data_IF_149952603359
#
_entry.id   IF_149952603359
#
_cell.length_a   1.000
_cell.length_b   1.000
_cell.length_c   1.000
_cell.angle_alpha   90.00
_cell.angle_beta   90.00
_cell.angle_gamma   90.00
#
_symmetry.space_group_name_H-M   'P 1'
#
loop_
_entity.id
_entity.type
_entity.pdbx_description
1 polymer ?
#
# COMPACT_ATOMS: atom_id res chain seq x y z
N UNK A 1 50.52 -7.83 1.89
CA UNK A 1 49.31 -8.74 2.41
C UNK A 1 48.14 -7.96 2.23
N UNK A 2 47.20 -8.59 1.31
CA UNK A 2 46.37 -7.77 1.07
C UNK A 2 45.56 -7.49 2.09
N UNK A 3 45.09 -6.25 2.16
CA UNK A 3 44.08 -6.27 2.79
C UNK A 3 42.33 -6.12 2.34
N UNK A 4 41.60 -7.46 2.70
CA UNK A 4 40.60 -7.63 2.10
C UNK A 4 39.62 -6.60 2.68
N UNK A 5 38.55 -6.25 1.54
CA UNK A 5 38.21 -4.98 1.93
C UNK A 5 36.86 -5.42 2.39
N UNK A 6 37.03 -5.54 3.68
CA UNK A 6 35.57 -6.33 4.84
C UNK A 6 34.98 -4.51 4.18
N UNK A 7 33.81 -5.22 4.27
CA UNK A 7 32.34 -4.10 4.15
C UNK A 7 32.43 -4.26 5.85
N UNK A 8 33.09 -3.32 6.63
CA UNK A 8 32.37 -2.90 8.03
C UNK A 8 30.95 -2.62 8.66
N UNK A 9 29.99 -3.27 9.33
CA UNK A 9 28.67 -3.26 9.11
C UNK A 9 28.31 -1.58 9.59
N UNK A 10 29.12 -0.73 9.89
CA UNK A 10 28.33 0.58 10.19
C UNK A 10 28.73 1.72 9.34
N UNK A 11 29.98 1.29 8.50
CA UNK A 11 30.37 2.04 7.12
C UNK A 11 30.81 1.63 6.36
N UNK A 12 30.43 2.55 5.17
CA UNK A 12 30.72 1.76 4.03
C UNK A 12 32.20 2.35 3.60
N UNK A 13 33.15 3.16 3.84
CA UNK A 13 34.78 3.51 3.52
C UNK A 13 35.08 4.16 5.06
N UNK A 14 36.47 3.31 5.68
CA UNK A 14 36.86 4.27 6.70
C UNK A 14 37.71 5.52 6.47
N UNK A 15 37.91 5.74 4.96
CA UNK A 15 38.77 6.99 5.17
C UNK A 15 37.90 7.90 5.09
N UNK A 16 36.32 7.53 4.83
CA UNK A 16 35.46 9.04 5.08
C UNK A 16 35.02 9.23 6.43
N UNK A 17 35.30 8.39 7.49
CA UNK A 17 35.12 8.47 9.27
C UNK A 17 36.64 9.14 9.56
N UNK A 18 37.65 9.07 9.07
CA UNK A 18 38.93 9.39 9.19
C UNK A 18 38.46 11.25 9.27
N UNK A 19 37.80 11.40 7.17
CA UNK A 19 38.03 12.83 7.07
C UNK A 19 37.26 13.70 7.90
N UNK A 20 35.62 12.96 7.75
CA UNK A 20 34.48 13.58 8.57
C UNK A 20 34.22 13.38 10.26
N UNK A 21 35.22 12.45 10.71
CA UNK A 21 34.28 11.83 11.91
C UNK A 21 34.85 13.33 13.20
N UNK A 22 35.83 13.94 13.18
CA UNK A 22 35.84 15.23 13.96
C UNK A 22 34.59 15.79 13.24
N UNK A 23 34.07 16.25 12.54
CA UNK A 23 33.48 17.09 12.24
C UNK A 23 32.19 16.95 12.72
N UNK A 24 31.96 15.32 12.35
CA UNK A 24 30.30 14.98 12.81
C UNK A 24 30.24 14.74 14.11
N UNK A 25 31.30 14.59 14.96
CA UNK A 25 31.98 14.49 16.68
C UNK A 25 31.41 16.01 17.28
N UNK A 26 31.58 17.26 16.28
CA UNK A 26 31.42 18.38 16.91
C UNK A 26 30.04 18.71 16.77
N UNK A 27 28.94 18.15 15.53
CA UNK A 27 28.10 18.33 15.66
C UNK A 27 26.68 17.52 16.35
N UNK A 28 27.33 16.37 16.78
CA UNK A 28 26.55 15.41 17.31
C UNK A 28 25.28 16.05 18.44
N UNK A 29 24.28 15.36 17.84
CA UNK A 29 22.95 16.26 18.74
C UNK A 29 22.17 17.04 17.64
N UNK A 30 22.99 17.14 16.37
CA UNK A 30 21.75 18.21 15.68
C UNK A 30 21.47 17.17 14.24
N UNK A 31 20.33 17.59 13.62
CA UNK A 31 20.24 17.16 12.51
C UNK A 31 20.98 16.94 11.48
N UNK A 32 22.29 17.74 11.50
CA UNK A 32 22.96 17.55 9.94
C UNK A 32 23.64 16.13 10.78
N UNK A 33 23.79 16.19 11.83
CA UNK A 33 24.82 14.64 12.43
C UNK A 33 24.34 13.27 12.08
N UNK A 34 22.95 13.53 11.98
CA UNK A 34 22.03 12.45 11.38
C UNK A 34 21.97 12.42 9.69
N UNK A 35 22.36 13.33 8.85
CA UNK A 35 22.33 13.50 7.61
C UNK A 35 23.71 12.88 7.10
N UNK A 36 24.87 13.45 7.78
CA UNK A 36 26.07 13.22 7.74
C UNK A 36 26.57 11.83 7.82
N UNK A 37 25.67 11.29 9.09
CA UNK A 37 26.00 9.75 9.39
C UNK A 37 25.00 9.03 8.69
N UNK A 38 24.23 9.36 7.79
CA UNK A 38 23.24 8.46 6.85
C UNK A 38 23.76 8.38 5.62
N UNK A 39 24.93 10.11 5.10
CA UNK A 39 25.42 9.18 4.42
C UNK A 39 26.42 8.95 3.88
N UNK A 40 27.12 8.30 5.17
CA UNK A 40 28.18 7.32 5.43
C UNK A 40 27.65 5.60 5.12
N UNK A 41 26.21 5.08 4.85
CA UNK A 41 25.31 4.11 4.56
C UNK A 41 25.24 4.95 2.92
N UNK A 42 25.24 5.62 2.22
CA UNK A 42 24.45 5.98 1.08
C UNK A 42 23.42 6.03 1.30
N UNK A 43 22.72 6.81 2.18
CA UNK A 43 21.21 6.42 2.71
C UNK A 43 20.66 8.08 3.13
N UNK A 44 19.49 8.58 2.28
CA UNK A 44 19.28 9.69 2.32
C UNK A 44 17.89 9.59 3.17
N UNK A 45 17.51 10.28 3.98
CA UNK A 45 16.35 10.51 4.90
C UNK A 45 15.78 11.90 5.05
N UNK A 46 14.73 12.18 5.33
CA UNK A 46 14.13 13.58 5.76
C UNK A 46 13.74 13.11 7.02
N UNK A 47 14.26 14.47 7.58
CA UNK A 47 13.30 14.56 9.29
C UNK A 47 12.13 15.07 9.43
N UNK A 48 11.01 14.18 9.72
CA UNK A 48 10.12 14.40 10.61
C UNK A 48 9.69 14.76 11.99
N UNK A 49 9.49 15.53 12.84
CA UNK A 49 9.01 15.90 14.07
C UNK A 49 7.89 15.36 14.10
N UNK A 50 7.87 14.77 15.62
CA UNK A 50 6.23 14.40 16.00
C UNK A 50 5.78 16.05 16.44
N UNK A 51 4.57 15.57 16.01
CA UNK A 51 3.48 16.29 17.01
C UNK A 51 3.74 16.56 18.42
N UNK A 52 3.77 18.23 18.62
CA UNK A 52 3.66 18.60 19.76
C UNK A 52 3.20 18.68 20.88
N UNK A 53 1.56 18.00 20.56
CA UNK A 53 0.75 17.49 21.34
C UNK A 53 0.76 15.67 22.03
N UNK A 54 1.41 15.25 21.05
CA UNK A 54 1.78 14.22 21.46
C UNK A 54 2.49 13.82 22.90
N UNK A 55 1.55 12.45 23.95
CA UNK A 55 2.46 12.37 24.92
C UNK A 55 3.92 12.11 25.06
N UNK A 56 4.22 11.28 23.87
CA UNK A 56 5.91 11.16 23.63
C UNK A 56 6.24 12.42 22.56
N UNK A 57 6.67 13.48 22.64
CA UNK A 57 6.82 14.80 22.00
C UNK A 57 8.08 14.73 21.15
N UNK A 58 8.61 14.54 22.08
CA UNK A 58 10.58 14.33 21.47
C UNK A 58 10.79 13.17 20.84
N UNK A 59 9.70 12.64 19.93
CA UNK A 59 10.14 11.51 18.96
C UNK A 59 9.97 11.63 17.66
N UNK A 60 10.89 11.09 17.32
CA UNK A 60 10.95 11.84 15.33
C UNK A 60 11.08 10.43 14.69
N UNK A 61 10.38 10.74 13.54
CA UNK A 61 10.53 9.81 12.19
C UNK A 61 11.15 10.25 11.15
N UNK A 62 12.18 9.53 10.53
CA UNK A 62 12.82 9.06 9.39
C UNK A 62 11.87 8.84 8.17
N UNK A 63 11.75 9.92 6.59
CA UNK A 63 11.78 9.85 5.42
C UNK A 63 12.39 9.27 4.77
N UNK A 64 12.60 7.83 4.40
CA UNK A 64 13.53 7.55 3.35
C UNK A 64 13.24 7.87 1.93
N UNK A 65 14.02 8.20 1.13
CA UNK A 65 13.94 8.88 -0.24
C UNK A 65 14.13 7.13 -1.33
N UNK A 66 14.79 6.17 -0.82
CA UNK A 66 14.96 4.84 -1.33
C UNK A 66 14.49 3.65 -0.07
N UNK A 67 13.75 2.96 -0.64
CA UNK A 67 14.33 1.57 -0.04
C UNK A 67 15.38 0.99 0.86
N UNK A 68 15.63 1.48 2.00
CA UNK A 68 16.65 0.11 2.48
C UNK A 68 16.99 -1.10 2.12
N UNK A 69 17.96 -1.62 2.61
CA UNK A 69 18.03 -3.18 2.76
C UNK A 69 18.31 -3.25 4.08
N UNK A 70 17.64 -4.83 4.31
CA UNK A 70 17.59 -5.11 5.97
C UNK A 70 18.67 -4.80 6.47
N UNK A 71 19.72 -5.73 5.63
CA UNK A 71 21.53 -5.29 6.41
C UNK A 71 21.60 -4.29 7.51
N UNK A 72 21.31 -2.89 7.00
CA UNK A 72 21.68 -1.64 6.86
C UNK A 72 20.56 -1.37 8.14
N UNK A 73 19.50 -2.04 8.20
CA UNK A 73 18.42 -1.51 9.01
C UNK A 73 19.45 -1.17 10.85
N UNK A 74 20.22 -1.71 11.30
CA UNK A 74 20.81 -2.05 12.56
C UNK A 74 21.90 -0.81 12.21
N UNK A 75 22.42 -0.45 11.07
CA UNK A 75 23.47 0.11 10.89
C UNK A 75 22.81 1.85 11.35
N UNK A 76 21.67 1.81 10.90
CA UNK A 76 20.63 3.18 10.77
C UNK A 76 20.26 3.59 12.03
N UNK A 77 19.98 2.59 13.02
CA UNK A 77 19.37 2.75 13.98
C UNK A 77 20.90 3.17 15.10
N UNK A 78 21.73 2.55 14.76
CA UNK A 78 22.96 2.71 15.34
C UNK A 78 23.56 4.48 14.97
N UNK A 79 23.82 4.05 13.70
CA UNK A 79 24.16 5.78 13.74
C UNK A 79 23.61 7.06 13.81
N UNK A 80 22.05 6.71 14.19
CA UNK A 80 21.09 7.78 14.36
C UNK A 80 21.16 8.10 15.47
N UNK A 81 21.00 6.78 16.39
CA UNK A 81 20.96 6.77 18.07
C UNK A 81 22.45 7.56 18.21
N UNK A 82 23.09 7.48 17.44
CA UNK A 82 25.08 8.20 17.92
C UNK A 82 24.37 9.45 17.89
N UNK A 83 24.16 9.55 16.51
CA UNK A 83 23.75 11.12 16.39
C UNK A 83 22.74 12.08 16.74
N UNK A 84 21.81 11.39 17.30
CA UNK A 84 20.61 12.61 17.59
C UNK A 84 20.99 12.97 19.22
N UNK A 85 20.37 14.04 19.53
CA UNK A 85 19.97 14.54 20.69
C UNK A 85 19.66 13.35 21.94
N UNK A 86 20.28 13.43 23.21
CA UNK A 86 20.07 12.46 24.22
C UNK A 86 18.65 12.24 24.49
N UNK A 87 18.06 13.83 24.21
CA UNK A 87 16.94 13.32 24.68
C UNK A 87 16.00 13.30 23.48
N UNK A 88 15.95 13.20 22.36
CA UNK A 88 15.26 12.95 21.23
C UNK A 88 15.24 11.66 20.83
N UNK A 89 14.28 10.92 20.56
CA UNK A 89 13.67 9.37 19.93
C UNK A 89 13.49 8.98 19.05
N UNK A 90 14.25 7.94 17.97
CA UNK A 90 14.30 7.67 16.79
C UNK A 90 12.71 6.42 16.78
N UNK A 91 11.89 7.10 16.67
CA UNK A 91 10.49 6.51 16.98
C UNK A 91 9.99 5.87 15.79
N UNK A 92 10.73 5.73 14.56
CA UNK A 92 10.15 5.41 13.14
C UNK A 92 11.09 5.56 11.86
N UNK A 93 11.36 4.55 10.95
CA UNK A 93 11.74 4.74 9.34
C UNK A 93 10.42 4.41 8.43
N UNK A 94 10.41 5.06 7.89
CA UNK A 94 8.92 5.29 6.52
C UNK A 94 9.88 5.08 5.15
N UNK A 95 9.16 4.79 4.04
CA UNK A 95 9.26 4.99 2.79
C UNK A 95 8.04 4.14 2.14
N UNK A 96 7.21 5.10 2.04
CA UNK A 96 5.97 4.30 0.67
C UNK A 96 4.97 4.19 1.39
N UNK A 97 5.01 3.50 2.68
CA UNK A 97 3.52 3.33 3.63
C UNK A 97 3.91 4.28 5.11
N UNK A 98 3.14 5.19 5.00
CA UNK A 98 3.01 5.94 6.06
C UNK A 98 1.44 6.30 6.81
N UNK A 99 1.21 5.10 7.31
CA UNK A 99 -0.20 5.31 8.52
C UNK A 99 0.53 5.86 9.64
N UNK A 100 0.24 6.42 10.01
CA UNK A 100 0.15 7.28 11.30
C UNK A 100 -0.71 7.13 12.09
N UNK A 101 -0.52 6.91 13.37
CA UNK A 101 -1.87 7.11 14.42
C UNK A 101 -2.57 8.13 14.40
N UNK A 102 -4.16 7.96 15.08
CA UNK A 102 -4.57 9.30 14.50
C UNK A 102 -4.89 10.10 15.71
N UNK A 103 -4.26 11.69 15.22
CA UNK A 103 -4.58 12.59 15.99
C UNK A 103 -5.99 12.84 16.68
N UNK A 104 -6.18 12.02 17.71
CA UNK A 104 -7.28 12.63 18.58
C UNK A 104 -7.59 13.28 19.42
N UNK A 105 -6.42 14.21 19.84
CA UNK A 105 -6.23 15.14 20.77
C UNK A 105 -7.19 16.25 21.14
N UNK A 106 -8.07 16.05 22.44
CA UNK A 106 -8.78 17.10 22.85
C UNK A 106 -10.67 16.50 22.22
N UNK A 107 -10.53 15.12 22.12
CA UNK A 107 -11.87 14.84 21.49
C UNK A 107 -12.19 13.24 22.27
N UNK A 108 -13.05 12.70 22.30
CA UNK A 108 -13.76 11.63 23.68
C UNK A 108 -13.17 10.40 22.96
N UNK A 109 -12.18 10.21 21.86
CA UNK A 109 -11.91 9.47 21.19
C UNK A 109 -10.47 8.68 21.87
N UNK A 110 -9.67 9.76 22.70
CA UNK A 110 -8.67 9.66 23.31
C UNK A 110 -8.13 8.34 24.31
N UNK A 111 -9.76 7.64 24.88
CA UNK A 111 -9.68 6.75 25.47
C UNK A 111 -9.70 4.91 24.83
N UNK A 112 -9.99 5.43 22.92
CA UNK A 112 -9.95 4.13 21.99
C UNK A 112 -8.49 3.68 21.57
N UNK A 113 -8.39 2.63 21.32
CA UNK A 113 -6.76 1.91 20.53
C UNK A 113 -6.71 2.72 19.25
N UNK A 114 -6.54 3.28 19.00
CA UNK A 114 -6.50 4.16 17.61
C UNK A 114 -4.97 4.70 17.75
N UNK A 115 -3.81 4.17 18.61
CA UNK A 115 -2.59 4.49 19.10
C UNK A 115 -1.37 3.73 17.96
N UNK A 116 -2.08 2.63 16.97
CA UNK A 116 -1.15 1.41 16.02
C UNK A 116 -0.87 2.46 14.98
N UNK A 117 0.72 2.69 14.93
CA UNK A 117 1.34 3.15 13.49
C UNK A 117 1.68 2.01 12.95
N UNK A 118 1.48 2.16 11.81
CA UNK A 118 1.64 1.01 10.40
C UNK A 118 3.70 0.67 10.55
N UNK A 119 3.74 -0.44 11.25
CA UNK A 119 5.24 -0.76 10.42
C UNK A 119 5.50 -2.17 11.16
N UNK A 120 7.12 -2.51 11.55
CA UNK A 120 7.60 -3.24 12.66
C UNK A 120 8.86 -3.39 12.80
N UNK A 121 8.87 -3.84 13.91
CA UNK A 121 9.99 -3.63 14.54
C UNK A 121 11.09 -5.02 14.18
N UNK A 122 12.22 -4.98 13.32
CA UNK A 122 12.88 -6.24 12.62
C UNK A 122 13.99 -6.23 13.56
N UNK A 123 14.83 -5.25 14.42
CA UNK A 123 16.11 -4.64 14.61
C UNK A 123 15.62 -5.12 16.49
N UNK A 124 16.64 -5.22 17.20
CA UNK A 124 16.96 -4.88 18.63
C UNK A 124 16.84 -3.56 18.98
N UNK A 125 17.23 -2.67 18.16
CA UNK A 125 16.57 -1.23 18.78
C UNK A 125 15.57 -0.95 18.84
N UNK A 126 14.60 -1.72 17.92
CA UNK A 126 13.20 -1.81 18.56
C UNK A 126 12.29 -0.61 17.65
N UNK A 127 12.90 0.11 16.80
CA UNK A 127 12.45 1.43 16.14
C UNK A 127 11.68 0.45 14.74
N UNK A 128 10.71 1.34 14.64
CA UNK A 128 9.42 1.15 13.85
C UNK A 128 9.79 1.29 12.51
N UNK A 129 9.96 -0.05 11.62
CA UNK A 129 10.48 0.50 10.48
C UNK A 129 8.67 0.22 9.52
N UNK A 130 8.18 0.76 8.51
CA UNK A 130 7.35 1.41 7.49
C UNK A 130 7.51 1.36 6.32
N UNK A 131 8.04 0.02 5.62
CA UNK A 131 8.34 0.19 4.29
C UNK A 131 6.98 -0.61 3.21
N UNK A 132 6.55 0.52 2.06
CA UNK A 132 5.71 0.06 1.30
C UNK A 132 6.50 0.08 -0.37
N UNK A 133 5.21 -0.72 -0.91
CA UNK A 133 6.23 -0.41 -2.41
C UNK A 133 4.65 -0.88 -3.13
N UNK A 134 4.53 0.72 -3.99
CA UNK A 134 3.32 0.22 -5.14
C UNK A 134 3.12 -0.19 -6.06
N UNK A 135 2.35 -0.85 -7.03
CA UNK A 135 2.18 -1.61 -8.16
C UNK A 135 1.14 -0.89 -9.28
N UNK A 136 1.43 -0.46 -9.72
CA UNK A 136 -0.09 0.20 -10.51
C UNK A 136 -0.16 -0.38 -12.19
N UNK A 137 -1.29 -0.92 -12.28
CA UNK A 137 -1.35 -1.67 -13.30
C UNK A 137 -2.32 -1.25 -14.19
N UNK A 138 -2.73 -1.05 -15.37
CA UNK A 138 -3.74 -0.44 -16.12
C UNK A 138 -3.91 -1.38 -16.92
N UNK A 139 -5.48 -1.54 -16.90
CA UNK A 139 -6.51 -2.86 -17.75
C UNK A 139 -7.59 -1.89 -18.62
N UNK A 140 -8.22 -2.99 -19.47
CA UNK A 140 -9.18 -1.93 -19.94
C UNK A 140 -10.15 -3.22 -19.73
N UNK A 141 -11.30 -3.55 -19.41
CA UNK A 141 -11.91 -4.72 -19.84
C UNK A 141 -12.46 -5.17 -20.92
N UNK A 142 -12.11 -6.41 -20.87
CA UNK A 142 -12.55 -7.10 -22.34
C UNK A 142 -14.16 -7.62 -22.23
N UNK A 143 -14.67 -7.57 -23.54
CA UNK A 143 -15.84 -8.49 -23.65
C UNK A 143 -16.26 -9.80 -22.70
N UNK A 144 -14.75 -10.50 -23.09
CA UNK A 144 -14.91 -11.40 -22.81
C UNK A 144 -14.82 -11.43 -20.83
N UNK A 145 -14.41 -11.03 -20.39
CA UNK A 145 -14.58 -11.11 -19.13
C UNK A 145 -15.65 -10.33 -18.61
N UNK A 146 -15.95 -9.07 -19.36
CA UNK A 146 -17.18 -8.11 -19.19
C UNK A 146 -18.53 -9.47 -18.93
N UNK A 147 -18.55 -10.20 -19.78
CA UNK A 147 -19.87 -11.12 -19.96
C UNK A 147 -19.24 -12.34 -18.66
N UNK A 148 -18.26 -12.77 -18.87
CA UNK A 148 -18.05 -13.26 -17.65
C UNK A 148 -18.54 -13.33 -16.31
N UNK A 149 -18.21 -11.93 -15.91
CA UNK A 149 -18.62 -11.24 -14.44
C UNK A 149 -20.28 -11.23 -14.88
N UNK A 150 -21.06 -10.95 -15.67
CA UNK A 150 -22.65 -10.42 -15.95
C UNK A 150 -22.74 -8.67 -16.24
N UNK A 151 -21.12 -8.04 -16.34
CA UNK A 151 -21.14 -6.74 -16.77
C UNK A 151 -20.96 -5.98 -17.67
N UNK A 152 -21.13 -6.67 -19.17
CA UNK A 152 -20.92 -6.51 -20.15
C UNK A 152 -22.40 -5.91 -20.67
N UNK A 153 -22.42 -4.41 -21.56
CA UNK A 153 -23.36 -4.26 -22.42
C UNK A 153 -22.45 -3.99 -23.69
N UNK A 154 -23.62 -4.95 -24.87
CA UNK A 154 -23.36 -4.54 -25.99
C UNK A 154 -23.06 -3.14 -26.86
N UNK A 155 -21.91 -3.15 -27.78
CA UNK A 155 -22.05 -1.95 -29.09
C UNK A 155 -22.85 -1.92 -29.67
N UNK A 156 -24.32 -2.32 -29.52
CA UNK A 156 -25.00 -2.25 -30.68
C UNK A 156 -25.83 -0.92 -31.07
N UNK A 157 -25.92 -0.44 -32.19
CA UNK A 157 -26.34 0.70 -32.68
C UNK A 157 -27.91 1.17 -32.57
N UNK A 158 -28.80 -0.40 -31.70
CA UNK A 158 -30.38 -0.08 -31.59
C UNK A 158 -29.84 0.10 -29.85
N UNK A 159 -31.02 0.83 -29.70
CA UNK A 159 -31.72 1.45 -28.27
C UNK A 159 -31.72 0.48 -27.19
N UNK A 160 -30.78 0.42 -26.32
CA UNK A 160 -31.00 -0.57 -25.09
C UNK A 160 -32.33 -1.00 -25.22
N UNK A 161 -32.59 -2.12 -25.38
CA UNK A 161 -34.28 -2.75 -24.76
C UNK A 161 -34.23 -2.87 -23.10
N UNK A 162 -35.06 -2.22 -22.56
CA UNK A 162 -35.28 -2.72 -21.26
C UNK A 162 -35.12 -4.16 -20.65
N UNK A 163 -35.33 -5.24 -21.54
CA UNK A 163 -35.17 -6.80 -21.69
C UNK A 163 -34.01 -7.27 -21.27
N UNK A 164 -32.97 -6.50 -21.38
CA UNK A 164 -31.43 -6.69 -21.74
C UNK A 164 -30.60 -6.52 -20.51
N UNK A 165 -31.05 -5.32 -19.81
CA UNK A 165 -30.00 -4.85 -18.73
C UNK A 165 -30.58 -5.69 -17.40
N UNK A 166 -29.63 -6.50 -16.67
CA UNK A 166 -29.84 -7.05 -15.46
C UNK A 166 -29.05 -6.14 -14.70
N UNK A 167 -29.51 -4.36 -14.13
CA UNK A 167 -29.34 -3.47 -13.36
C UNK A 167 -30.40 -2.88 -12.64
N UNK A 168 -30.07 -2.45 -11.20
CA UNK A 168 -31.24 -1.91 -9.87
C UNK A 168 -31.51 -0.73 -10.27
N UNK A 169 -32.63 -0.85 -11.24
CA UNK A 169 -33.81 0.13 -11.95
C UNK A 169 -33.73 1.30 -10.89
N UNK A 170 -33.41 1.57 -9.48
CA UNK A 170 -33.34 2.46 -8.43
C UNK A 170 -32.28 2.96 -8.37
N UNK A 171 -30.81 3.14 -9.49
CA UNK A 171 -30.25 3.79 -9.56
C UNK A 171 -30.04 4.59 -11.05
N UNK A 172 -30.79 4.12 -12.02
CA UNK A 172 -30.97 4.55 -13.72
C UNK A 172 -31.27 5.87 -13.53
N UNK A 173 -30.64 6.90 -13.30
CA UNK A 173 -30.77 8.29 -13.40
C UNK A 173 -30.42 9.02 -14.33
N UNK A 174 -30.58 8.47 -15.66
CA UNK A 174 -30.23 9.15 -16.95
C UNK A 174 -31.64 9.55 -17.66
N UNK A 175 -31.37 10.78 -18.53
CA UNK A 175 -32.31 11.28 -19.77
C UNK A 175 -32.25 10.07 -20.71
N UNK A 176 -34.03 9.65 -21.05
CA UNK A 176 -34.01 8.77 -22.13
C UNK A 176 -33.48 9.70 -23.43
N UNK A 177 -32.27 8.70 -23.86
CA UNK A 177 -31.96 8.75 -24.96
C UNK A 177 -30.28 7.89 -25.23
N UNK A 178 -30.63 7.52 -26.89
CA UNK A 178 -29.65 6.44 -26.94
C UNK A 178 -28.19 6.70 -26.40
N UNK A 179 -28.21 5.47 -25.61
CA UNK A 179 -27.19 5.34 -24.14
C UNK A 179 -25.79 4.82 -25.47
N UNK A 180 -25.05 6.34 -25.63
CA UNK A 180 -23.91 6.51 -26.02
C UNK A 180 -22.66 5.63 -25.47
N UNK A 181 -21.84 5.47 -26.28
CA UNK A 181 -19.86 4.47 -25.77
C UNK A 181 -19.53 4.98 -23.91
N UNK A 182 -20.09 6.70 -24.17
CA UNK A 182 -19.92 7.04 -23.22
C UNK A 182 -20.83 6.95 -21.60
N UNK A 183 -22.14 6.63 -21.92
CA UNK A 183 -22.90 6.28 -20.65
C UNK A 183 -23.06 4.80 -20.37
N UNK A 184 -22.43 4.04 -21.73
CA UNK A 184 -22.10 2.39 -21.05
C UNK A 184 -21.18 2.20 -20.65
N UNK A 185 -19.83 3.11 -20.59
CA UNK A 185 -18.80 3.23 -19.85
C UNK A 185 -19.55 3.48 -18.52
N UNK A 186 -20.11 4.59 -17.94
CA UNK A 186 -20.30 4.88 -16.46
C UNK A 186 -21.18 3.92 -16.10
N UNK A 187 -22.42 3.11 -16.52
CA UNK A 187 -23.28 1.73 -15.99
C UNK A 187 -22.06 0.54 -16.00
N UNK A 188 -21.08 0.37 -16.60
CA UNK A 188 -20.55 -0.96 -16.36
C UNK A 188 -19.43 -0.13 -15.12
N UNK A 189 -19.41 1.21 -15.27
CA UNK A 189 -18.19 1.42 -13.91
C UNK A 189 -18.99 1.42 -12.87
N UNK A 190 -20.10 1.94 -12.66
CA UNK A 190 -20.61 2.16 -11.57
C UNK A 190 -21.49 0.87 -10.70
N UNK A 191 -21.36 -0.24 -11.77
CA UNK A 191 -22.29 -1.61 -11.30
C UNK A 191 -21.08 -2.32 -10.13
N UNK A 192 -19.68 -1.46 -10.25
CA UNK A 192 -19.07 -2.35 -8.89
C UNK A 192 -18.90 -1.36 -7.72
N UNK A 193 -19.41 -0.54 -7.61
CA UNK A 193 -19.76 0.77 -6.26
C UNK A 193 -20.30 -0.43 -5.23
N UNK A 194 -19.89 -0.54 -3.68
CA UNK A 194 -20.63 -0.69 -3.18
C UNK A 194 -20.13 -2.40 -3.45
N UNK A 195 -19.77 -3.04 -4.09
CA UNK A 195 -19.38 -4.46 -4.06
C UNK A 195 -18.10 -4.93 -3.69
N UNK A 196 -17.93 -5.59 -3.23
CA UNK A 196 -16.70 -6.51 -2.32
C UNK A 196 -15.78 -6.99 -3.73
N UNK A 197 -14.68 -6.76 -3.64
CA UNK A 197 -13.68 -7.31 -4.60
C UNK A 197 -12.79 -7.91 -4.21
N UNK A 198 -11.96 -8.95 -4.39
CA UNK A 198 -10.53 -9.35 -3.80
C UNK A 198 -9.76 -9.29 -5.08
N UNK A 199 -8.12 -9.36 -4.24
CA UNK A 199 -7.15 -9.25 -5.17
C UNK A 199 -5.92 -10.23 -5.09
N UNK A 200 -6.34 -11.33 -5.85
CA UNK A 200 -5.75 -12.97 -5.92
C UNK A 200 -4.39 -12.73 -5.73
N UNK A 201 -3.14 -13.09 -4.88
CA UNK A 201 -1.94 -13.03 -5.40
C UNK A 201 -1.50 -14.84 -5.32
N UNK A 202 -0.47 -14.80 -6.97
CA UNK A 202 -0.46 -16.43 -6.86
C UNK A 202 1.59 -16.36 -7.18
N UNK A 203 2.10 -17.14 -7.06
CA UNK A 203 3.83 -17.49 -6.84
C UNK A 203 3.69 -18.13 -8.19
N UNK A 204 5.16 -17.85 -8.07
CA UNK A 204 5.79 -18.31 -9.32
C UNK A 204 5.57 -19.65 -10.00
N UNK A 205 4.42 -20.32 -9.72
CA UNK A 205 4.03 -21.67 -10.11
C UNK A 205 2.78 -21.49 -9.81
N UNK A 206 1.74 -20.48 -10.18
CA UNK A 206 0.80 -20.45 -10.36
C UNK A 206 -0.27 -20.48 -8.91
N UNK A 207 0.31 -21.09 -7.90
CA UNK A 207 -0.22 -21.35 -7.19
C UNK A 207 -1.08 -20.31 -6.04
N UNK A 208 -2.24 -20.40 -5.74
CA UNK A 208 -2.49 -19.10 -4.98
C UNK A 208 -2.06 -18.77 -3.37
N UNK A 209 -1.23 -17.94 -3.42
CA UNK A 209 -0.84 -17.29 -1.92
C UNK A 209 -2.15 -16.59 -1.19
N UNK A 210 -2.63 -16.01 -1.36
CA UNK A 210 -4.25 -15.91 -0.55
C UNK A 210 -4.82 -14.74 -1.45
N UNK A 211 -5.49 -14.15 -0.81
CA UNK A 211 -6.84 -13.17 -1.28
C UNK A 211 -6.53 -12.03 -0.02
N UNK A 212 -6.62 -10.59 -0.94
CA UNK A 212 -6.59 -9.48 -0.26
C UNK A 212 -8.03 -8.70 -0.57
N UNK A 213 -8.46 -8.50 0.33
CA UNK A 213 -9.85 -7.52 -0.03
C UNK A 213 -9.47 -6.46 -0.08
N UNK A 214 -10.02 -5.29 -1.30
CA UNK A 214 -9.79 -3.98 -2.04
C UNK A 214 -10.27 -3.09 -1.38
N UNK A 215 -9.95 -2.30 -0.54
CA UNK A 215 -10.13 -1.34 0.06
C UNK A 215 -10.88 -0.10 -0.73
N UNK A 216 -10.74 0.63 -2.04
CA UNK A 216 -10.82 1.14 -3.35
C UNK A 216 -11.64 0.01 -4.33
N UNK A 217 -12.66 0.41 -4.19
CA UNK A 217 -13.41 0.09 -5.35
C UNK A 217 -14.99 1.13 -6.04
N UNK A 218 -14.27 2.29 -6.90
CA UNK A 218 -15.35 2.99 -7.10
C UNK A 218 -14.58 3.69 -8.76
N UNK A 219 -16.13 3.64 -8.88
CA UNK A 219 -16.30 4.57 -10.18
C UNK A 219 -14.85 6.15 -10.73
N UNK A 220 -14.46 5.94 -11.21
CA UNK A 220 -13.56 7.54 -11.17
C UNK A 220 -13.38 8.47 -12.15
N UNK A 221 -13.39 9.69 -12.48
CA UNK A 221 -13.24 10.64 -12.89
C UNK A 221 -11.75 11.60 -12.72
N UNK A 222 -11.30 11.75 -14.24
CA UNK A 222 -9.88 12.65 -13.77
C UNK A 222 -10.05 13.92 -13.25
N UNK A 223 -9.18 14.33 -12.69
CA UNK A 223 -9.55 15.65 -11.78
C UNK A 223 -7.98 15.89 -11.41
N UNK A 224 -7.73 17.61 -11.42
CA UNK A 224 -6.48 18.10 -10.75
C UNK A 224 -6.24 18.13 -9.55
N UNK A 225 -7.33 17.75 -8.36
CA UNK A 225 -6.96 17.67 -7.67
C UNK A 225 -7.85 16.36 -6.56
N UNK A 226 -8.03 15.29 -7.48
CA UNK A 226 -8.12 13.86 -7.33
C UNK A 226 -7.57 13.77 -6.16
N UNK A 227 -7.95 12.80 -5.08
CA UNK A 227 -7.70 11.66 -3.66
C UNK A 227 -6.85 10.57 -4.40
N UNK A 228 -6.99 10.18 -5.96
CA UNK A 228 -6.36 9.26 -6.07
C UNK A 228 -5.43 9.76 -6.63
N UNK A 229 -3.78 8.73 -6.85
CA UNK A 229 -3.10 8.67 -7.95
C UNK A 229 -2.66 7.73 -8.50
N UNK A 230 -2.90 7.59 -9.76
CA UNK A 230 -2.41 6.60 -10.94
C UNK A 230 -1.91 7.08 -12.26
N UNK A 231 -0.82 6.54 -12.41
CA UNK A 231 -0.07 6.53 -13.65
C UNK A 231 0.37 7.94 -14.24
N UNK A 232 0.60 8.73 -13.03
CA UNK A 232 0.77 9.77 -13.22
C UNK A 232 -0.30 10.66 -12.99
N UNK A 233 -2.15 10.47 -13.40
CA UNK A 233 -2.94 10.74 -12.96
C UNK A 233 -3.60 11.23 -11.81
N UNK A 234 -4.32 12.16 -11.36
CA UNK A 234 -5.36 12.38 -10.71
C UNK A 234 -6.93 12.29 -10.67
N UNK A 235 -7.58 11.41 -9.79
CA UNK A 235 -8.88 10.82 -10.02
C UNK A 235 -9.66 10.79 -8.95
N UNK A 236 -10.34 11.40 -8.78
CA UNK A 236 -11.47 11.41 -7.85
C UNK A 236 -12.92 10.27 -7.85
N UNK A 237 -13.35 9.63 -6.76
CA UNK A 237 -14.93 9.19 -6.92
C UNK A 237 -15.84 10.39 -7.71
N UNK A 238 -16.67 9.52 -8.58
CA UNK A 238 -17.93 9.73 -9.54
C UNK A 238 -18.62 9.06 -9.64
N UNK A 239 -19.83 8.69 -9.91
CA UNK A 239 -21.10 7.56 -9.66
C UNK A 239 -21.05 8.71 -11.23
N UNK A 240 -20.40 9.08 -12.45
CA UNK A 240 -20.18 9.41 -14.19
C UNK A 240 -18.73 9.18 -14.29
N UNK A 241 -17.77 8.33 -13.68
CA UNK A 241 -16.99 7.96 -13.55
C UNK A 241 -17.15 7.39 -14.85
N UNK A 242 -15.70 7.06 -15.82
CA UNK A 242 -15.93 5.93 -16.90
C UNK A 242 -14.80 5.23 -17.04
N UNK A 243 -14.15 4.98 -15.41
CA UNK A 243 -13.09 4.34 -15.35
C UNK A 243 -13.40 3.52 -13.82
N UNK A 244 -12.74 2.75 -13.50
CA UNK A 244 -13.13 1.61 -12.47
C UNK A 244 -11.78 2.02 -11.63
N UNK A 245 -11.21 2.38 -10.28
CA UNK A 245 -10.48 2.50 -9.44
C UNK A 245 -10.14 1.42 -8.65
N UNK A 246 -9.49 0.13 -8.65
CA UNK A 246 -9.21 -0.76 -7.81
C UNK A 246 -8.30 -0.71 -7.07
N UNK A 247 -8.34 -0.65 -5.35
CA UNK A 247 -6.96 -0.86 -4.88
C UNK A 247 -6.83 -1.43 -3.83
N UNK A 248 -6.14 -2.44 -3.55
CA UNK A 248 -5.79 -3.16 -2.41
C UNK A 248 -4.33 -3.17 -1.59
N UNK A 249 -4.06 -3.16 -0.42
CA UNK A 249 -3.10 -3.11 0.03
C UNK A 249 -3.04 -4.26 1.06
N UNK A 250 -1.60 -5.22 1.12
CA UNK A 250 -1.24 -6.03 2.00
C UNK A 250 -0.71 -5.40 3.54
N UNK A 251 -1.49 -5.91 4.34
CA UNK A 251 -0.81 -5.24 5.63
C UNK A 251 0.62 -6.67 6.02
N UNK A 252 1.31 -5.72 6.94
CA UNK A 252 2.10 -6.43 7.56
C UNK A 252 1.68 -7.71 8.37
N UNK A 253 2.36 -8.70 7.96
CA UNK A 253 1.81 -10.09 9.02
C UNK A 253 0.69 -10.70 8.05
N UNK A 254 0.28 -9.96 6.69
CA UNK A 254 -0.46 -10.79 6.31
C UNK A 254 0.15 -12.49 5.50
N UNK A 255 1.33 -12.11 5.06
CA UNK A 255 1.89 -13.26 4.31
C UNK A 255 3.67 -12.83 4.97
N UNK A 256 4.37 -14.22 5.20
CA UNK A 256 5.72 -14.31 5.69
C UNK A 256 6.32 -15.34 4.02
N UNK A 257 7.56 -14.16 3.80
CA UNK A 257 8.36 -14.91 3.00
C UNK A 257 7.90 -15.90 1.67
N UNK A 258 7.02 -14.80 0.81
CA UNK A 258 6.68 -15.89 -0.38
C UNK A 258 6.87 -14.41 -1.18
N UNK A 259 6.43 -14.61 -2.45
CA UNK A 259 6.94 -13.93 -3.86
C UNK A 259 5.77 -13.98 -4.88
N UNK A 260 5.12 -12.72 -4.65
CA UNK A 260 3.95 -12.85 -5.66
C UNK A 260 4.77 -12.82 -7.43
N UNK A 261 4.23 -13.76 -7.83
CA UNK A 261 4.49 -13.24 -9.80
C UNK A 261 3.40 -13.37 -10.38
N UNK A 262 1.80 -13.41 -9.87
CA UNK A 262 0.62 -12.79 -10.71
C UNK A 262 -0.13 -12.37 -9.84
N UNK A 263 -1.09 -11.30 -10.07
CA UNK A 263 -2.36 -10.53 -9.48
C UNK A 263 -3.20 -10.91 -10.30
N UNK A 264 -4.23 -11.08 -9.85
CA UNK A 264 -5.71 -10.68 -10.77
C UNK A 264 -6.87 -10.20 -9.77
N UNK A 265 -7.88 -10.21 -10.16
CA UNK A 265 -9.05 -9.58 -9.38
C UNK A 265 -10.43 -10.32 -9.56
N UNK A 266 -10.97 -10.84 -8.14
CA UNK A 266 -11.94 -12.08 -8.12
C UNK A 266 -12.92 -10.99 -7.93
N UNK A 267 -13.90 -11.41 -8.58
CA UNK A 267 -15.54 -10.61 -8.48
C UNK A 267 -16.37 -11.98 -8.07
N UNK A 268 -17.32 -11.14 -7.39
CA UNK A 268 -18.72 -12.21 -6.97
C UNK A 268 -18.43 -13.37 -5.76
N UNK A 269 -17.24 -13.27 -5.21
CA UNK A 269 -16.56 -14.46 -4.11
C UNK A 269 -17.12 -14.09 -2.93
N UNK A 270 -17.38 -14.76 -2.17
CA UNK A 270 -18.02 -14.50 -0.84
C UNK A 270 -17.23 -15.23 0.24
N UNK A 271 -17.14 -14.84 1.38
CA UNK A 271 -16.49 -15.19 2.80
C UNK A 271 -17.05 -16.69 3.10
N UNK A 272 -16.68 -17.99 2.93
CA UNK A 272 -17.31 -19.32 3.43
C UNK A 272 -18.11 -18.74 4.59
N UNK A 273 -19.25 -19.55 4.88
CA UNK A 273 -19.77 -19.60 6.13
C UNK A 273 -20.03 -21.09 7.00
N UNK A 274 -19.09 -21.83 6.09
CA UNK A 274 -19.61 -22.96 6.68
C UNK A 274 -18.18 -24.05 6.87
N UNK A 275 -17.27 -23.04 7.23
CA UNK A 275 -16.23 -23.54 7.93
C UNK A 275 -15.80 -23.37 9.55
N UNK A 276 -15.78 -24.17 10.68
CA UNK A 276 -16.12 -24.14 12.13
C UNK A 276 -15.38 -22.92 12.72
N UNK A 277 -14.44 -22.38 11.56
CA UNK A 277 -13.67 -20.95 12.39
C UNK A 277 -14.17 -20.02 11.92
N UNK A 278 -14.92 -19.26 13.00
CA UNK A 278 -16.21 -17.97 12.18
C UNK A 278 -14.53 -16.88 11.96
N UNK A 279 -14.90 -17.03 10.44
CA UNK A 279 -14.10 -15.77 9.81
C UNK A 279 -14.62 -14.51 10.24
N UNK A 280 -13.54 -13.89 11.31
CA UNK A 280 -13.53 -12.52 11.78
C UNK A 280 -14.39 -11.36 11.14
N UNK A 281 -15.27 -10.95 11.06
CA UNK A 281 -15.62 -9.56 10.73
C UNK A 281 -14.82 -8.82 10.35
N UNK A 282 -14.68 -8.26 8.93
CA UNK A 282 -13.27 -7.47 8.21
C UNK A 282 -11.98 -8.10 8.18
N UNK A 283 -11.92 -9.31 8.81
CA UNK A 283 -10.82 -9.98 8.27
C UNK A 283 -10.12 -9.64 6.71
N UNK A 284 -9.37 -8.77 6.63
CA UNK A 284 -9.03 -8.20 5.35
C UNK A 284 -8.02 -9.14 4.48
N UNK A 285 -7.09 -10.35 4.51
CA UNK A 285 -6.27 -11.16 4.25
C UNK A 285 -7.20 -12.51 4.38
N UNK A 286 -7.85 -13.24 3.45
CA UNK A 286 -8.23 -14.39 3.62
C UNK A 286 -6.98 -15.43 2.92
N UNK A 287 -7.39 -16.62 3.31
CA UNK A 287 -6.21 -17.24 2.71
C UNK A 287 -7.42 -18.78 1.90
N UNK A 288 -6.36 -19.36 1.13
CA UNK A 288 -7.29 -20.11 0.08
C UNK A 288 -8.37 -20.84 0.21
N UNK A 289 -9.08 -21.31 1.10
CA UNK A 289 -10.29 -22.13 1.80
C UNK A 289 -10.90 -20.88 2.09
N UNK A 290 -10.45 -19.96 2.50
CA UNK A 290 -11.73 -19.32 3.49
C UNK A 290 -13.00 -18.36 2.43
N UNK A 291 -12.26 -18.46 1.09
CA UNK A 291 -13.02 -17.77 0.07
C UNK A 291 -14.14 -18.91 -0.68
N UNK A 292 -15.13 -18.58 -0.96
CA UNK A 292 -15.94 -19.93 -2.07
C UNK A 292 -16.70 -18.58 -3.30
N UNK A 293 -16.74 -19.34 -4.48
CA UNK A 293 -16.71 -18.88 -5.60
C UNK A 293 -16.45 -17.82 -6.02
N UNK A 294 -16.92 -16.81 -6.80
CA UNK A 294 -16.06 -16.11 -7.30
C UNK A 294 -15.72 -16.60 -8.82
N UNK A 295 -15.36 -15.71 -9.53
CA UNK A 295 -14.98 -15.25 -10.98
C UNK A 295 -13.66 -14.73 -11.47
N UNK A 296 -12.41 -14.87 -11.55
CA UNK A 296 -11.22 -14.16 -11.75
C UNK A 296 -11.46 -13.72 -13.39
N UNK A 297 -11.07 -12.46 -13.44
CA UNK A 297 -10.99 -11.08 -13.88
C UNK A 297 -9.50 -11.43 -14.00
N UNK A 298 -8.13 -10.44 -15.21
CA UNK A 298 -7.54 -9.72 -15.32
C UNK A 298 -5.81 -10.76 -14.83
N UNK A 299 -5.50 -11.12 -15.71
CA UNK A 299 -4.08 -11.84 -14.64
C UNK A 299 -2.89 -11.28 -15.51
N UNK A 300 -1.91 -10.77 -14.76
CA UNK A 300 -1.01 -9.93 -14.60
C UNK A 300 0.34 -10.58 -14.22
N UNK A 301 1.02 -10.62 -14.71
CA UNK A 301 2.55 -10.41 -14.23
C UNK A 301 3.20 -9.74 -13.10
N UNK A 302 3.42 -9.79 -12.08
CA UNK A 302 4.22 -9.15 -11.04
C UNK A 302 5.47 -9.68 -10.64
N UNK A 303 6.20 -9.13 -10.10
CA UNK A 303 7.52 -9.41 -9.45
C UNK A 303 7.50 -8.95 -8.22
N UNK A 304 6.81 -9.19 -7.34
CA UNK A 304 6.83 -8.55 -5.40
C UNK A 304 6.81 -9.57 -4.81
N UNK A 305 8.13 -9.31 -4.12
CA UNK A 305 8.27 -10.62 -2.80
C UNK A 305 7.05 -9.56 -1.95
N UNK A 306 6.52 -10.78 -1.40
CA UNK A 306 5.42 -9.85 -0.31
C UNK A 306 5.85 -10.57 1.13
N UNK A 307 6.93 -9.12 1.42
CA UNK A 307 7.54 -9.24 2.77
C UNK A 307 6.57 -9.25 4.12
N UNK A 308 6.98 -9.82 5.27
CA UNK A 308 7.16 -9.63 6.45
C UNK A 308 8.86 -8.42 6.48
N UNK A 309 8.57 -7.53 5.76
CA UNK A 309 9.49 -6.37 5.56
C UNK A 309 10.64 -6.74 5.73
N UNK A 310 11.08 -7.13 4.43
CA UNK A 310 12.60 -7.36 4.04
C UNK A 310 13.19 -8.46 4.43
N UNK A 311 14.40 -9.25 3.77
CA UNK A 311 15.05 -10.34 4.46
C UNK A 311 16.65 -9.62 4.66
#
# INVERSE_FOLDING_TARGET
>A
MLCSHGEHPYFSNLYDLIDQGLAWQNIRGSLAAIEMGLEWLRITAHFMPAWTGRVWWNSFQLDFDQLPERKSLEAIEAITDLSKSLRSDFRRGVMGYDVQAVECNMSRLDDSMLEYESGVRLTAGGTLFSFGRTTEINHTLTREEGRLIGNWIDDGDEELSWDLIDYPWDMANFPWCSVKKHERAILMAEWFHGRTLYLVLRDSQDDVIGFRRCYAVQPVEQALDGVYNHSSGRFQPSPRGTALLVAARTDFHDVEDKQAAFVSILVHASPKQDIPLDIPLGKLWLEPDELSGGVEIQHHIIHKKLIKSIC
#
